data_IF_561544275703
#
_entry.id   IF_561544275703
#
_cell.length_a   1.000
_cell.length_b   1.000
_cell.length_c   1.000
_cell.angle_alpha   90.00
_cell.angle_beta   90.00
_cell.angle_gamma   90.00
#
_symmetry.space_group_name_H-M   'P 1'
#
loop_
_entity.id
_entity.type
_entity.pdbx_description
1 polymer ?
#
# COMPACT_ATOMS: atom_id res chain seq x y z
N UNK A 1 17.65 -11.68 -8.28
CA UNK A 1 16.90 -12.39 -8.72
C UNK A 1 17.36 -12.66 -10.77
N UNK A 2 17.27 -13.96 -10.93
CA UNK A 2 17.30 -14.16 -12.18
C UNK A 2 16.04 -14.15 -13.00
N UNK A 3 16.60 -13.32 -14.08
CA UNK A 3 15.52 -12.93 -15.27
C UNK A 3 15.31 -14.55 -16.01
N UNK A 4 14.38 -14.56 -16.63
CA UNK A 4 13.53 -16.07 -16.94
C UNK A 4 14.78 -16.47 -18.46
N UNK A 5 14.61 -15.14 -18.90
CA UNK A 5 15.36 -15.14 -20.56
C UNK A 5 17.10 -15.70 -19.88
N UNK A 6 17.69 -15.77 -18.68
CA UNK A 6 18.90 -16.37 -18.14
C UNK A 6 19.07 -17.65 -18.82
N UNK A 7 17.67 -18.17 -18.67
CA UNK A 7 17.70 -19.83 -19.08
C UNK A 7 17.74 -20.29 -20.38
N UNK A 8 17.04 -19.29 -21.34
CA UNK A 8 17.19 -19.77 -22.79
C UNK A 8 18.57 -20.44 -23.51
N UNK A 9 18.66 -21.49 -24.05
CA UNK A 9 19.76 -22.21 -25.01
C UNK A 9 20.74 -20.87 -25.83
N UNK A 10 20.07 -19.74 -26.64
CA UNK A 10 20.53 -19.05 -27.25
C UNK A 10 20.11 -17.49 -26.81
N UNK A 11 21.05 -17.07 -26.89
CA UNK A 11 20.79 -15.11 -26.22
C UNK A 11 21.72 -14.73 -27.29
N UNK A 12 20.97 -13.08 -27.94
CA UNK A 12 21.91 -11.97 -28.74
C UNK A 12 22.21 -11.43 -27.31
N UNK A 13 23.37 -10.32 -27.80
CA UNK A 13 23.53 -9.24 -26.88
C UNK A 13 22.55 -8.05 -26.61
N UNK A 14 22.00 -8.28 -27.24
CA UNK A 14 20.86 -7.03 -27.30
C UNK A 14 19.12 -7.83 -26.21
N UNK A 15 19.16 -9.15 -26.09
CA UNK A 15 18.46 -9.87 -25.17
C UNK A 15 19.42 -9.99 -23.84
N UNK A 16 20.67 -10.05 -23.73
CA UNK A 16 21.51 -10.49 -22.62
C UNK A 16 20.94 -8.83 -22.00
N UNK A 17 21.28 -7.75 -22.66
CA UNK A 17 21.05 -6.30 -22.00
C UNK A 17 19.85 -5.81 -21.43
N UNK A 18 18.63 -6.17 -22.38
CA UNK A 18 17.05 -6.14 -21.77
C UNK A 18 16.78 -6.96 -20.73
N UNK A 19 18.01 -8.51 -20.38
CA UNK A 19 17.50 -9.61 -19.58
C UNK A 19 18.13 -8.85 -17.84
N UNK A 20 19.50 -7.67 -18.01
CA UNK A 20 19.69 -6.80 -17.05
C UNK A 20 19.18 -5.81 -16.91
N UNK A 21 18.44 -5.05 -17.64
CA UNK A 21 17.30 -4.05 -17.19
C UNK A 21 16.32 -4.90 -16.61
N UNK A 22 15.65 -5.70 -17.16
CA UNK A 22 14.64 -6.63 -16.84
C UNK A 22 14.93 -6.46 -15.09
N UNK A 23 15.46 -7.18 -14.24
CA UNK A 23 16.08 -7.44 -13.62
C UNK A 23 16.52 -6.37 -12.27
N UNK A 24 16.87 -5.30 -13.09
CA UNK A 24 16.81 -4.31 -11.86
C UNK A 24 15.32 -3.70 -11.32
N UNK A 25 14.76 -3.41 -13.02
CA UNK A 25 13.51 -3.14 -12.57
C UNK A 25 11.96 -4.19 -11.80
N UNK A 26 12.46 -5.98 -11.45
CA UNK A 26 12.43 -6.29 -10.83
C UNK A 26 12.59 -5.90 -9.49
N UNK A 27 13.57 -5.53 -9.03
CA UNK A 27 14.12 -5.62 -7.78
C UNK A 27 13.38 -4.42 -7.28
N UNK A 28 13.50 -3.77 -8.21
CA UNK A 28 12.60 -1.74 -8.04
C UNK A 28 11.21 -2.12 -7.61
N UNK A 29 10.65 -3.29 -8.02
CA UNK A 29 9.10 -3.37 -8.35
C UNK A 29 9.23 -4.04 -6.84
N UNK A 30 9.69 -5.30 -6.32
CA UNK A 30 9.47 -6.05 -5.27
C UNK A 30 10.31 -5.17 -3.72
N UNK A 31 11.22 -4.10 -3.99
CA UNK A 31 11.12 -3.23 -3.02
C UNK A 31 10.55 -2.07 -2.43
N UNK A 32 9.73 -1.79 -3.65
CA UNK A 32 8.57 -0.72 -3.96
C UNK A 32 7.46 -1.21 -3.24
N UNK A 33 6.98 -2.68 -3.69
CA UNK A 33 6.16 -3.49 -2.95
C UNK A 33 6.42 -3.85 -1.24
N UNK A 34 7.88 -4.13 -0.86
CA UNK A 34 8.17 -4.54 0.47
C UNK A 34 7.82 -3.31 1.25
N UNK A 35 8.15 -1.55 0.50
CA UNK A 35 7.79 -0.50 1.05
C UNK A 35 6.52 -0.58 1.25
N UNK A 36 5.49 -0.46 0.72
CA UNK A 36 4.03 -0.56 0.70
C UNK A 36 4.04 -1.19 1.48
N UNK A 37 3.61 -2.40 1.33
CA UNK A 37 3.23 -3.59 2.61
C UNK A 37 3.77 -3.03 3.90
N UNK A 38 4.90 -2.92 4.26
CA UNK A 38 5.09 -2.05 5.42
C UNK A 38 4.35 -0.85 5.65
N UNK A 39 3.96 0.26 4.81
CA UNK A 39 3.44 1.31 4.90
C UNK A 39 2.01 0.79 5.21
N UNK A 40 1.17 -0.06 4.39
CA UNK A 40 0.07 -0.72 4.90
C UNK A 40 0.22 -1.24 6.44
N UNK A 41 0.94 -1.25 6.72
CA UNK A 41 0.70 -2.16 8.30
C UNK A 41 0.94 -1.35 9.70
N UNK A 42 1.95 -0.32 8.77
CA UNK A 42 1.78 0.86 9.76
C UNK A 42 0.60 2.19 10.25
N UNK A 43 0.16 1.71 8.46
CA UNK A 43 -1.25 2.30 8.90
C UNK A 43 -2.32 1.93 9.86
N UNK A 44 -2.20 0.49 9.57
CA UNK A 44 -3.56 -0.41 10.67
C UNK A 44 -3.11 -0.12 11.62
N UNK A 45 -1.60 -0.41 12.47
CA UNK A 45 -1.71 -0.27 13.30
C UNK A 45 -1.63 1.16 13.77
N UNK A 46 -1.49 1.93 13.23
CA UNK A 46 -1.48 3.48 14.01
C UNK A 46 -3.37 3.80 14.36
N UNK A 47 -4.28 3.33 12.58
CA UNK A 47 -5.73 3.53 12.61
C UNK A 47 -6.26 2.52 14.37
N UNK A 48 -5.17 1.01 14.63
CA UNK A 48 -5.97 0.51 15.48
C UNK A 48 -5.37 1.01 17.00
N UNK A 49 -4.00 1.72 16.82
CA UNK A 49 -3.83 2.75 18.67
C UNK A 49 -4.96 3.90 18.30
N UNK A 50 -5.23 4.41 17.54
CA UNK A 50 -6.15 5.51 17.37
C UNK A 50 -7.83 5.10 17.88
N UNK A 51 -8.34 4.35 17.42
CA UNK A 51 -9.26 2.99 17.91
C UNK A 51 -9.56 3.38 19.71
N UNK A 52 -8.22 1.92 20.07
CA UNK A 52 -8.32 2.12 21.15
C UNK A 52 -8.02 3.25 22.48
N UNK A 53 -7.38 4.22 21.62
CA UNK A 53 -7.43 5.45 22.63
C UNK A 53 -8.97 6.49 22.97
N UNK A 54 -9.85 6.10 21.96
CA UNK A 54 -10.85 6.71 21.70
C UNK A 54 -12.16 5.35 22.30
N UNK A 55 -11.51 4.50 22.40
CA UNK A 55 -12.44 3.21 22.85
C UNK A 55 -13.40 3.82 23.96
N UNK A 56 -12.74 4.01 25.03
CA UNK A 56 -13.11 4.63 26.39
C UNK A 56 -14.29 5.50 26.59
N UNK A 57 -14.35 6.21 25.25
CA UNK A 57 -15.36 7.45 25.45
C UNK A 57 -16.65 7.10 24.92
N UNK A 58 -16.53 5.95 25.05
CA UNK A 58 -17.89 5.43 24.75
C UNK A 58 -18.01 4.17 25.17
N UNK A 59 -19.51 4.40 25.61
CA UNK A 59 -20.13 3.34 26.70
C UNK A 59 -20.78 2.00 26.24
N UNK A 60 -20.79 2.09 24.68
CA UNK A 60 -21.71 1.10 23.92
C UNK A 60 -20.50 0.50 22.98
N UNK A 61 -20.27 -0.46 22.38
CA UNK A 61 -19.85 -1.19 21.04
C UNK A 61 -20.27 -0.64 19.87
N UNK A 62 -21.62 -0.22 20.16
CA UNK A 62 -22.55 0.18 18.72
C UNK A 62 -21.90 1.55 18.37
N UNK A 63 -22.36 2.18 19.24
CA UNK A 63 -21.88 3.75 19.36
C UNK A 63 -20.34 4.20 18.86
N UNK A 64 -19.90 3.22 19.38
CA UNK A 64 -18.29 3.06 18.86
C UNK A 64 -17.97 3.03 17.57
N UNK A 65 -18.65 1.85 17.05
CA UNK A 65 -18.60 1.54 15.72
C UNK A 65 -18.89 2.70 14.88
N UNK A 66 -20.32 2.74 14.92
CA UNK A 66 -21.24 3.83 14.36
C UNK A 66 -20.15 5.16 14.20
N UNK A 67 -19.74 5.79 15.44
CA UNK A 67 -19.07 7.01 15.25
C UNK A 67 -17.41 6.77 14.61
N UNK A 68 -16.89 5.86 14.04
CA UNK A 68 -15.83 5.27 13.51
C UNK A 68 -16.08 5.68 12.16
N UNK A 69 -17.18 4.89 11.63
CA UNK A 69 -17.76 4.82 10.01
C UNK A 69 -18.23 6.08 9.78
N UNK A 70 -18.62 6.81 10.62
CA UNK A 70 -19.24 8.27 10.46
C UNK A 70 -18.08 9.36 9.96
N UNK A 71 -16.84 9.03 10.82
CA UNK A 71 -15.83 9.59 11.05
C UNK A 71 -15.15 9.31 9.45
N UNK A 72 -14.96 8.14 8.98
CA UNK A 72 -14.15 7.65 8.12
C UNK A 72 -15.17 8.02 6.69
N UNK A 73 -16.46 7.90 6.77
CA UNK A 73 -17.17 8.54 5.45
C UNK A 73 -17.16 10.07 5.26
N UNK A 74 -17.37 10.83 6.17
CA UNK A 74 -17.06 12.40 6.18
C UNK A 74 -15.58 12.63 5.89
N UNK A 75 -14.66 12.13 6.35
CA UNK A 75 -13.13 12.19 5.75
C UNK A 75 -13.13 11.86 4.14
N UNK A 76 -14.01 10.87 3.90
CA UNK A 76 -13.53 10.05 2.05
C UNK A 76 -14.31 11.32 1.72
N UNK A 77 -15.87 11.76 1.82
CA UNK A 77 -16.14 12.79 1.26
C UNK A 77 -15.41 13.76 1.09
N UNK A 78 -14.91 14.50 2.55
CA UNK A 78 -13.97 15.79 2.01
C UNK A 78 -12.55 15.84 1.41
N UNK A 79 -11.89 14.51 1.23
CA UNK A 79 -10.71 14.33 0.64
C UNK A 79 -11.27 13.98 -1.01
N UNK A 80 -12.75 13.56 -1.22
CA UNK A 80 -12.46 13.49 -2.81
C UNK A 80 -13.42 14.80 -3.17
N UNK A 81 -14.19 16.08 -2.59
CA UNK A 81 -14.54 17.05 -2.81
C UNK A 81 -13.40 18.21 -3.05
N UNK A 82 -12.37 18.02 -2.58
CA UNK A 82 -11.23 18.92 -2.47
C UNK A 82 -10.33 18.64 -3.79
N UNK A 83 -10.30 17.40 -4.31
CA UNK A 83 -10.22 16.54 -5.27
C UNK A 83 -10.60 17.11 -6.94
N UNK A 84 -11.93 17.70 -6.62
CA UNK A 84 -12.90 17.95 -7.73
C UNK A 84 -12.96 19.79 -7.68
N UNK A 85 -12.07 20.39 -6.68
CA UNK A 85 -11.93 21.29 -6.58
C UNK A 85 -10.31 22.34 -7.55
N UNK A 86 -9.65 21.23 -7.79
CA UNK A 86 -8.29 21.82 -8.24
C UNK A 86 -8.32 21.46 -10.04
#
# INVERSE_FOLDING_TARGET
MKHWSEFLGTRTQATNRLGKIARTLTFEVQEKQIALDNAKANLERLELNICNKIANNYTHENDFTTAIENAKHKAEIFNNELINQL
#
